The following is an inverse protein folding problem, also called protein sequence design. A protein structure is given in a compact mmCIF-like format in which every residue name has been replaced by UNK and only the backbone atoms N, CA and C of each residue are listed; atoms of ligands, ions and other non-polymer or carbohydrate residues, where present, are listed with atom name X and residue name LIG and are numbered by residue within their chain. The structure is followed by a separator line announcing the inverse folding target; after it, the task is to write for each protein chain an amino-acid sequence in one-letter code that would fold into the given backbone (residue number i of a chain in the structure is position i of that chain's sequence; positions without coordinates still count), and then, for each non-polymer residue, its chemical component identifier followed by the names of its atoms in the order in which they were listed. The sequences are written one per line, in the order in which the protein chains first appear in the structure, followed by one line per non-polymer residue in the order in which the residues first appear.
data_IF_390062832298
#
_entry.id   IF_390062832298
#
_cell.length_a   1.000
_cell.length_b   1.000
_cell.length_c   1.000
_cell.angle_alpha   90.00
_cell.angle_beta   90.00
_cell.angle_gamma   90.00
#
_symmetry.space_group_name_H-M   'P 1'
#
loop_
_entity.id
_entity.type
_entity.pdbx_description
1 polymer ?
#
# COMPACT_ATOMS: atom_id res chain seq x y z
N UNK A 1 25.77 3.15 -68.48
CA UNK A 1 26.41 4.09 -67.22
C UNK A 1 25.79 3.62 -65.83
N UNK A 2 26.31 2.61 -65.22
CA UNK A 2 25.86 2.23 -64.00
C UNK A 2 26.04 3.61 -62.91
N UNK A 3 25.19 3.53 -61.98
CA UNK A 3 25.25 4.41 -60.68
C UNK A 3 23.95 5.36 -60.13
N UNK A 4 22.98 4.83 -60.42
CA UNK A 4 21.93 5.38 -59.37
C UNK A 4 21.72 4.75 -58.34
N UNK A 5 23.00 5.33 -57.70
CA UNK A 5 23.15 4.53 -56.27
C UNK A 5 22.50 4.88 -55.07
N UNK A 6 21.92 4.18 -54.16
CA UNK A 6 21.30 4.13 -53.21
C UNK A 6 22.07 4.82 -52.30
N UNK A 7 20.81 5.73 -52.50
CA UNK A 7 20.65 7.23 -50.91
C UNK A 7 19.43 6.72 -49.71
N UNK A 8 19.50 5.20 -49.54
CA UNK A 8 18.74 4.90 -48.50
C UNK A 8 19.95 4.34 -47.33
N UNK A 9 21.05 4.37 -47.55
CA UNK A 9 22.15 4.01 -46.95
C UNK A 9 22.36 4.95 -45.52
N UNK A 10 22.21 6.37 -45.66
CA UNK A 10 22.34 7.65 -44.41
C UNK A 10 21.78 7.85 -43.27
N UNK A 11 20.32 7.07 -43.07
CA UNK A 11 19.58 7.01 -41.71
C UNK A 11 19.98 6.90 -40.83
N UNK A 12 20.59 7.94 -39.74
CA UNK A 12 21.51 7.25 -38.45
C UNK A 12 20.12 6.84 -37.76
N UNK A 13 20.05 5.14 -37.76
CA UNK A 13 19.15 4.29 -36.76
C UNK A 13 19.31 5.06 -35.13
N UNK A 14 18.08 5.45 -35.36
CA UNK A 14 17.79 5.44 -33.89
C UNK A 14 18.15 4.72 -33.02
N UNK A 15 18.90 4.93 -31.87
CA UNK A 15 18.96 3.87 -31.09
C UNK A 15 16.67 3.70 -30.36
N UNK A 16 16.50 2.55 -30.78
CA UNK A 16 14.96 2.56 -29.84
C UNK A 16 15.48 2.08 -29.17
N UNK A 17 15.96 2.82 -27.65
CA UNK A 17 15.90 2.10 -26.77
C UNK A 17 14.43 1.66 -26.09
N UNK A 18 14.89 0.59 -25.61
CA UNK A 18 13.69 -0.26 -25.33
C UNK A 18 13.97 -0.29 -23.89
N UNK A 19 14.21 0.90 -22.69
CA UNK A 19 14.53 0.95 -21.56
C UNK A 19 13.60 1.57 -20.98
N UNK A 20 12.02 1.44 -21.09
CA UNK A 20 11.21 1.78 -20.37
C UNK A 20 10.31 0.63 -20.15
N UNK A 21 10.34 -0.33 -20.74
CA UNK A 21 9.12 -1.59 -20.22
C UNK A 21 9.78 -2.69 -19.19
N UNK A 22 11.43 -2.54 -19.42
CA UNK A 22 11.63 -3.64 -18.44
C UNK A 22 11.83 -2.91 -16.97
N UNK A 23 12.40 -1.74 -17.07
CA UNK A 23 12.22 -0.78 -15.80
C UNK A 23 10.86 -0.84 -14.90
N UNK A 24 9.73 -0.38 -15.42
CA UNK A 24 8.56 -1.06 -15.17
C UNK A 24 8.21 -2.29 -14.71
N UNK A 25 8.42 -3.58 -15.92
CA UNK A 25 8.49 -4.86 -15.31
C UNK A 25 8.72 -5.57 -13.65
N UNK A 26 10.18 -4.62 -13.90
CA UNK A 26 11.09 -5.00 -12.04
C UNK A 26 10.46 -4.45 -11.12
N UNK A 27 10.28 -2.47 -11.33
CA UNK A 27 9.09 -2.05 -10.20
C UNK A 27 7.68 -2.74 -10.29
N UNK A 28 7.47 -3.19 -10.70
CA UNK A 28 6.32 -4.14 -10.52
C UNK A 28 6.25 -5.28 -9.97
N UNK A 29 7.56 -6.16 -10.27
CA UNK A 29 8.01 -7.52 -9.51
C UNK A 29 8.54 -7.12 -8.27
N UNK A 30 9.40 -6.03 -7.82
CA UNK A 30 9.74 -5.71 -6.38
C UNK A 30 8.73 -5.39 -5.55
N UNK A 31 7.63 -4.43 -6.01
CA UNK A 31 6.36 -4.48 -5.25
C UNK A 31 5.62 -5.04 -4.60
N UNK A 32 5.49 -6.56 -5.57
CA UNK A 32 4.95 -7.42 -5.46
C UNK A 32 5.38 -8.15 -3.85
N UNK A 33 6.21 -8.05 -3.70
CA UNK A 33 7.07 -8.17 -2.24
C UNK A 33 6.69 -7.73 -1.26
N UNK A 34 6.31 -6.35 -1.22
CA UNK A 34 5.79 -5.84 -0.19
C UNK A 34 4.63 -5.78 0.32
N UNK A 35 3.38 -6.23 -0.83
CA UNK A 35 2.19 -6.48 -0.13
C UNK A 35 1.80 -7.39 0.75
N UNK A 36 2.29 -8.67 0.76
CA UNK A 36 1.71 -9.02 2.00
C UNK A 36 2.53 -8.63 3.00
N UNK A 37 3.42 -7.76 3.25
CA UNK A 37 3.85 -7.50 4.50
C UNK A 37 3.00 -5.96 4.86
N UNK A 38 2.17 -5.31 4.04
CA UNK A 38 1.05 -4.44 4.17
C UNK A 38 0.22 -5.16 4.70
N UNK A 39 0.00 -6.29 3.91
CA UNK A 39 -1.38 -7.61 4.04
C UNK A 39 -1.62 -7.74 5.77
N UNK A 40 -0.35 -8.30 6.04
CA UNK A 40 -0.37 -8.44 7.29
C UNK A 40 0.08 -7.76 8.63
N UNK A 41 0.56 -5.97 8.26
CA UNK A 41 0.88 -5.64 9.14
C UNK A 41 -0.97 -5.03 9.37
N UNK A 42 -1.88 -4.65 8.40
CA UNK A 42 -2.90 -4.42 8.27
C UNK A 42 -4.34 -5.14 9.02
N UNK A 43 -3.71 -6.44 8.65
CA UNK A 43 -4.29 -8.00 9.84
C UNK A 43 -3.90 -7.72 11.23
N UNK A 44 -2.94 -7.08 12.03
CA UNK A 44 -2.50 -7.16 13.23
C UNK A 44 -2.75 -5.44 13.37
N UNK A 45 -3.12 -3.96 12.53
CA UNK A 45 -4.15 -3.57 13.20
C UNK A 45 -5.60 -3.93 13.48
N UNK A 46 -6.03 -4.03 12.40
CA UNK A 46 -7.61 -4.71 12.30
C UNK A 46 -7.47 -5.50 13.70
N UNK A 47 -6.56 -6.50 14.21
CA UNK A 47 -6.80 -7.56 15.39
C UNK A 47 -6.93 -6.48 16.69
N UNK A 48 -5.51 -5.54 16.36
CA UNK A 48 -5.35 -4.34 17.88
C UNK A 48 -6.79 -3.13 18.30
N UNK A 49 -7.31 -3.34 16.61
CA UNK A 49 -8.69 -2.11 16.72
C UNK A 49 -9.95 -3.06 17.11
N UNK A 50 -9.45 -4.14 17.09
CA UNK A 50 -10.90 -4.99 17.37
C UNK A 50 -10.88 -5.49 18.45
N UNK A 51 -9.69 -5.69 19.27
CA UNK A 51 -9.39 -5.87 20.95
C UNK A 51 -9.76 -4.78 21.41
N UNK A 52 -9.20 -3.91 21.27
CA UNK A 52 -9.46 -2.32 21.76
C UNK A 52 -11.11 -2.20 21.79
N UNK A 53 -11.52 -2.77 20.68
CA UNK A 53 -13.10 -1.81 20.93
C UNK A 53 -13.29 -3.13 22.22
N UNK A 54 -13.21 -4.41 22.04
CA UNK A 54 -13.68 -5.52 22.97
C UNK A 54 -13.46 -4.96 24.35
N UNK A 55 -12.36 -3.95 24.49
CA UNK A 55 -11.72 -3.94 25.94
C UNK A 55 -13.07 -3.04 26.33
N UNK A 56 -13.24 -1.84 25.34
CA UNK A 56 -13.78 -0.54 25.52
C UNK A 56 -15.12 -1.26 25.87
N UNK A 57 -15.52 -2.09 25.04
CA UNK A 57 -17.51 -2.23 25.14
C UNK A 57 -17.52 -3.21 26.33
N UNK A 58 -16.71 -4.30 27.01
CA UNK A 58 -16.39 -4.70 28.10
C UNK A 58 -16.77 -3.88 29.31
N UNK A 59 -15.32 -2.95 29.11
CA UNK A 59 -15.71 -1.65 30.48
C UNK A 59 -16.42 -1.09 30.68
N UNK A 60 -17.02 -0.40 29.27
CA UNK A 60 -18.31 -0.01 29.44
C UNK A 60 -19.74 -0.85 29.88
N UNK A 61 -19.57 -1.35 29.60
CA UNK A 61 -20.20 -2.55 30.20
C UNK A 61 -20.41 -2.80 31.61
N UNK A 62 -18.99 -2.74 32.37
CA UNK A 62 -19.25 -2.77 33.26
C UNK A 62 -19.02 -1.64 34.41
N UNK A 63 -19.37 -0.75 33.83
CA UNK A 63 -19.38 0.40 34.13
C UNK A 63 -20.91 1.30 34.29
N UNK A 64 -21.36 0.54 33.09
CA UNK A 64 -22.91 1.05 33.26
C UNK A 64 -23.53 1.86 32.18
N UNK A 65 -21.97 2.46 31.81
CA UNK A 65 -21.95 3.86 30.29
C UNK A 65 -21.58 3.10 29.44
N UNK A 66 -22.82 2.72 28.48
CA UNK A 66 -22.73 2.41 27.37
C UNK A 66 -22.45 3.67 26.17
N UNK A 67 -20.89 3.67 25.76
CA UNK A 67 -19.82 4.34 25.41
C UNK A 67 -19.98 3.86 23.33
N UNK A 68 -20.38 2.54 23.18
CA UNK A 68 -20.42 2.38 22.13
C UNK A 68 -21.94 1.63 21.63
N UNK A 69 -22.42 2.27 20.84
CA UNK A 69 -23.83 1.84 20.85
C UNK A 69 -24.22 0.56 20.29
N UNK A 70 -25.00 -0.31 20.51
CA UNK A 70 -25.41 -1.57 20.02
C UNK A 70 -25.29 -2.11 18.69
N UNK A 71 -25.88 -1.02 18.01
CA UNK A 71 -25.92 -1.17 16.74
C UNK A 71 -24.99 -0.05 15.35
N UNK A 72 -23.56 -0.03 16.66
CA UNK A 72 -22.57 0.22 15.75
C UNK A 72 -21.92 -0.52 14.59
N UNK A 73 -22.16 0.03 13.19
CA UNK A 73 -22.09 -0.67 12.50
C UNK A 73 -21.10 -1.70 12.21
N UNK A 74 -21.01 -3.17 10.91
CA UNK A 74 -20.13 -3.99 11.00
C UNK A 74 -18.76 -3.13 10.39
N UNK A 75 -18.97 -2.11 9.82
CA UNK A 75 -17.26 -1.35 9.27
C UNK A 75 -17.05 -0.22 10.04
N UNK A 76 -17.35 0.10 11.26
CA UNK A 76 -16.81 0.55 11.74
C UNK A 76 -15.27 0.56 12.56
N UNK A 77 -15.15 -1.25 12.62
CA UNK A 77 -13.80 -1.57 12.86
C UNK A 77 -12.58 -1.36 11.69
N UNK A 78 -13.37 -1.98 10.79
CA UNK A 78 -12.49 -1.48 9.78
C UNK A 78 -12.28 -0.12 9.09
N UNK A 79 -13.15 1.04 9.43
CA UNK A 79 -12.52 2.13 9.17
C UNK A 79 -11.33 2.41 10.01
N UNK A 80 -12.03 2.49 11.05
CA UNK A 80 -10.94 2.78 12.85
C UNK A 80 -9.39 1.94 12.03
N UNK A 81 -9.12 1.13 11.50
CA UNK A 81 -8.16 0.19 11.09
C UNK A 81 -7.48 1.11 10.00
N UNK A 82 -8.03 1.83 8.94
CA UNK A 82 -7.92 2.09 7.85
C UNK A 82 -7.25 3.59 7.98
N UNK A 83 -8.08 4.38 9.61
CA UNK A 83 -7.69 6.01 10.01
C UNK A 83 -6.67 5.47 10.67
N UNK A 84 -6.28 4.78 11.67
CA UNK A 84 -5.07 4.18 12.42
C UNK A 84 -3.78 3.44 11.91
N UNK A 85 -3.78 2.75 10.92
CA UNK A 85 -2.60 2.30 10.07
C UNK A 85 -1.41 3.25 9.26
N UNK A 86 -2.26 4.23 8.99
CA UNK A 86 -1.34 5.58 7.94
C UNK A 86 -0.78 6.08 9.14
N UNK A 87 -1.39 6.45 10.60
CA UNK A 87 -0.68 6.93 12.01
C UNK A 87 0.33 6.34 12.17
N UNK A 88 0.33 4.92 12.22
CA UNK A 88 1.25 3.86 12.95
C UNK A 88 2.04 4.08 11.67
N UNK A 89 1.90 3.99 10.48
CA UNK A 89 3.18 3.97 9.46
C UNK A 89 4.16 5.08 9.65
N UNK A 90 3.12 6.22 9.71
CA UNK A 90 4.17 7.34 10.35
C UNK A 90 5.49 7.34 11.34
N UNK A 91 4.25 7.19 12.35
CA UNK A 91 5.30 7.16 13.58
C UNK A 91 6.34 5.95 13.45
N UNK A 92 5.95 4.73 12.99
CA UNK A 92 7.26 3.89 12.75
C UNK A 92 8.30 4.74 12.17
N UNK A 93 7.93 5.40 10.87
CA UNK A 93 8.86 6.23 10.03
C UNK A 93 9.50 6.75 10.55
N UNK A 94 9.35 7.52 11.63
CA UNK A 94 9.72 8.83 12.41
C UNK A 94 10.82 7.82 13.49
N UNK A 95 10.32 6.77 13.87
CA UNK A 95 11.26 6.45 15.14
C UNK A 95 12.46 5.62 14.26
N UNK A 96 12.00 5.12 13.24
CA UNK A 96 13.60 4.11 12.38
C UNK A 96 14.31 5.03 11.72
N UNK A 97 13.87 6.25 11.32
CA UNK A 97 14.67 7.00 10.40
C UNK A 97 15.36 8.14 10.86
N UNK A 98 14.57 8.57 12.19
CA UNK A 98 15.36 9.56 13.25
C UNK A 98 16.44 9.48 14.13
#
# INVERSE_FOLDING_TARGET
MILAGRQDLWQPRQPSTPTKRKTAKIAIMTKSHLIPFHLLAIAMCFFLVSGLFAIVDWLSRMWGMQIIPDDAPWWTVPAATVVIYPLLYVAYKEEVEG
#
